data_IF_649901538269
#
_entry.id   IF_649901538269
#
_cell.length_a   1.000
_cell.length_b   1.000
_cell.length_c   1.000
_cell.angle_alpha   90.00
_cell.angle_beta   90.00
_cell.angle_gamma   90.00
#
_symmetry.space_group_name_H-M   'P 1'
#
loop_
_entity.id
_entity.type
_entity.pdbx_description
1 polymer ?
#
# COMPACT_ATOMS: atom_id res chain seq x y z
N UNK A 1 15.43 22.70 20.02
CA UNK A 1 15.96 22.66 18.16
C UNK A 1 14.99 21.58 18.24
N UNK A 2 13.61 22.10 17.33
CA UNK A 2 12.69 21.11 16.85
C UNK A 2 13.68 20.35 15.45
N UNK A 3 13.45 19.18 15.76
CA UNK A 3 13.66 18.36 14.32
C UNK A 3 12.76 18.28 13.50
N UNK A 4 13.29 18.75 12.34
CA UNK A 4 12.23 19.39 11.43
C UNK A 4 12.15 18.20 10.19
N UNK A 5 12.03 16.83 10.25
CA UNK A 5 12.05 15.95 8.84
C UNK A 5 11.04 15.24 9.21
N UNK A 6 9.28 15.67 9.23
CA UNK A 6 8.13 15.71 9.00
C UNK A 6 7.23 16.56 8.52
N UNK A 7 7.62 18.17 8.58
CA UNK A 7 6.41 19.12 8.78
C UNK A 7 5.96 19.06 7.64
N UNK A 8 6.36 19.04 5.93
CA UNK A 8 5.55 18.74 4.90
C UNK A 8 5.69 17.61 3.86
N UNK A 9 6.28 16.91 4.51
CA UNK A 9 6.72 15.45 3.82
C UNK A 9 5.36 14.35 4.24
N UNK A 10 4.40 13.85 3.63
CA UNK A 10 3.44 12.67 4.13
C UNK A 10 3.73 11.31 3.43
N UNK A 11 4.56 11.31 2.61
CA UNK A 11 5.55 9.66 2.36
C UNK A 11 5.01 8.78 3.33
N UNK A 12 4.90 8.05 3.53
CA UNK A 12 5.09 6.97 4.07
C UNK A 12 6.79 6.45 4.55
N UNK A 13 6.51 6.26 5.82
CA UNK A 13 8.35 5.37 5.79
C UNK A 13 8.37 4.29 5.37
N UNK A 14 7.27 3.17 5.29
CA UNK A 14 7.57 2.17 4.77
C UNK A 14 6.87 1.60 3.63
N UNK A 15 6.99 1.03 2.76
CA UNK A 15 6.48 0.67 1.57
C UNK A 15 4.93 -0.40 2.22
N UNK A 16 4.02 0.21 1.28
CA UNK A 16 2.91 -0.62 1.24
C UNK A 16 3.20 -1.86 1.63
N UNK A 17 2.27 -2.69 2.31
CA UNK A 17 2.26 -3.74 2.04
C UNK A 17 1.16 -4.37 0.90
N UNK A 18 1.79 -5.49 0.14
CA UNK A 18 0.81 -5.96 -0.59
C UNK A 18 0.06 -7.19 -0.37
N UNK A 19 -1.15 -7.24 -0.33
CA UNK A 19 -2.44 -7.96 -0.46
C UNK A 19 -2.33 -8.72 -1.56
N UNK A 20 -2.84 -10.22 -1.22
CA UNK A 20 -3.50 -11.00 -2.09
C UNK A 20 -4.86 -11.45 -1.84
N UNK A 21 -5.33 -10.87 -2.55
CA UNK A 21 -7.25 -11.32 -2.77
C UNK A 21 -7.32 -11.76 -3.92
N UNK A 22 -8.40 -12.95 -3.73
CA UNK A 22 -8.93 -14.14 -4.27
C UNK A 22 -10.09 -14.06 -4.25
N UNK A 23 -10.80 -14.53 -5.62
CA UNK A 23 -12.04 -15.12 -5.86
C UNK A 23 -12.57 -15.99 -5.27
N UNK A 24 -13.86 -16.10 -4.91
CA UNK A 24 -14.44 -16.89 -4.02
C UNK A 24 -14.22 -18.00 -4.63
N UNK A 25 -14.24 -19.23 -4.48
CA UNK A 25 -13.84 -20.71 -4.76
C UNK A 25 -14.69 -21.53 -4.35
N UNK A 26 -14.52 -23.27 -4.52
CA UNK A 26 -15.04 -23.99 -3.80
C UNK A 26 -14.63 -24.42 -2.72
N UNK A 27 -13.12 -23.92 -2.15
CA UNK A 27 -12.55 -23.68 -0.73
C UNK A 27 -13.36 -23.29 0.50
N UNK A 28 -13.91 -22.06 -0.14
CA UNK A 28 -14.62 -21.28 0.97
C UNK A 28 -16.23 -21.48 0.66
N UNK A 29 -16.56 -22.12 -0.18
CA UNK A 29 -18.33 -21.91 -0.59
C UNK A 29 -18.74 -22.58 0.44
N UNK A 30 -18.10 -23.67 1.67
CA UNK A 30 -19.29 -23.99 2.37
C UNK A 30 -19.43 -22.71 3.70
N UNK A 31 -18.63 -22.00 4.09
CA UNK A 31 -18.50 -21.27 4.73
C UNK A 31 -19.84 -19.87 4.33
N UNK A 32 -19.68 -19.27 2.84
CA UNK A 32 -20.47 -18.94 2.27
C UNK A 32 -21.91 -19.00 2.37
N UNK A 33 -21.88 -20.83 2.25
CA UNK A 33 -23.31 -21.14 1.96
C UNK A 33 -23.94 -21.24 3.59
N UNK A 34 -23.41 -21.62 4.57
CA UNK A 34 -23.63 -22.02 5.94
C UNK A 34 -24.03 -20.00 6.19
N UNK A 35 -23.65 -19.20 5.96
CA UNK A 35 -23.94 -18.11 6.23
C UNK A 35 -25.19 -17.24 5.44
N UNK A 36 -25.28 -17.62 4.19
CA UNK A 36 -26.76 -17.34 3.62
C UNK A 36 -27.97 -18.21 3.80
N UNK A 37 -27.36 -19.82 4.20
CA UNK A 37 -28.56 -20.67 5.23
C UNK A 37 -29.16 -19.67 6.15
N UNK A 38 -28.06 -19.16 7.10
CA UNK A 38 -28.84 -18.54 8.37
C UNK A 38 -29.39 -17.26 8.56
N UNK A 39 -28.91 -16.63 7.28
CA UNK A 39 -30.18 -15.82 6.57
C UNK A 39 -30.95 -15.98 6.12
N UNK A 40 -31.19 -16.63 5.35
CA UNK A 40 -32.24 -17.29 4.87
C UNK A 40 -33.38 -17.98 5.45
N UNK A 41 -32.66 -17.71 7.01
CA UNK A 41 -34.08 -18.48 8.34
C UNK A 41 -33.74 -17.18 9.18
N UNK A 42 -33.57 -16.04 8.95
CA UNK A 42 -33.68 -14.84 9.66
C UNK A 42 -32.58 -14.72 11.22
N UNK A 43 -31.74 -15.77 11.34
CA UNK A 43 -30.82 -16.18 12.48
C UNK A 43 -29.25 -15.07 11.95
N UNK A 44 -29.74 -13.76 11.46
CA UNK A 44 -28.75 -12.80 11.60
C UNK A 44 -27.47 -12.46 12.83
N UNK A 45 -28.28 -12.82 13.99
CA UNK A 45 -27.43 -12.67 14.96
C UNK A 45 -26.40 -14.30 14.91
N UNK A 46 -26.70 -15.25 14.81
CA UNK A 46 -25.76 -16.26 14.63
C UNK A 46 -25.03 -15.99 13.01
N UNK A 47 -25.40 -16.29 11.83
CA UNK A 47 -24.57 -15.43 10.71
C UNK A 47 -23.62 -14.22 11.31
N UNK A 48 -23.43 -13.33 11.75
CA UNK A 48 -22.67 -12.42 12.03
C UNK A 48 -21.63 -13.09 13.47
N UNK A 49 -21.91 -13.99 14.20
CA UNK A 49 -21.14 -14.81 14.93
C UNK A 49 -20.21 -15.48 14.06
N UNK A 50 -21.00 -16.31 12.65
CA UNK A 50 -20.18 -17.28 12.15
C UNK A 50 -19.05 -16.57 11.26
N UNK A 51 -19.75 -15.07 10.62
CA UNK A 51 -18.64 -14.55 9.80
C UNK A 51 -17.55 -14.10 10.76
N UNK A 52 -17.55 -13.96 11.73
CA UNK A 52 -16.60 -12.97 12.76
C UNK A 52 -15.23 -14.24 13.30
N UNK A 53 -15.85 -15.57 13.33
CA UNK A 53 -15.04 -16.93 13.51
C UNK A 53 -14.27 -17.30 12.59
N UNK A 54 -15.15 -17.24 11.32
CA UNK A 54 -14.76 -17.46 10.02
C UNK A 54 -13.66 -15.90 9.18
N UNK A 55 -13.39 -15.14 10.51
CA UNK A 55 -13.08 -13.68 9.58
C UNK A 55 -12.04 -13.99 8.50
N UNK A 56 -10.96 -14.66 9.50
CA UNK A 56 -9.43 -14.47 8.85
C UNK A 56 -9.51 -15.50 7.23
N UNK A 57 -10.52 -16.66 7.32
CA UNK A 57 -10.72 -17.07 6.51
C UNK A 57 -11.31 -16.86 5.36
N UNK A 58 -12.71 -15.83 5.63
CA UNK A 58 -12.90 -15.05 4.40
C UNK A 58 -12.02 -13.84 4.73
N UNK A 59 -11.38 -13.25 4.38
CA UNK A 59 -11.08 -11.93 4.90
C UNK A 59 -10.07 -11.99 3.10
N UNK A 60 -9.62 -12.83 2.64
CA UNK A 60 -8.98 -12.65 1.34
C UNK A 60 -9.58 -12.76 0.97
N UNK A 61 -11.06 -12.77 0.67
CA UNK A 61 -11.91 -13.30 -0.77
C UNK A 61 -12.93 -12.42 -1.05
N UNK A 62 -12.69 -11.26 -2.29
CA UNK A 62 -13.44 -9.93 -2.53
C UNK A 62 -13.85 -10.65 -4.16
N UNK A 63 -14.90 -9.99 -4.45
CA UNK A 63 -15.16 -9.83 -5.83
C UNK A 63 -14.27 -9.13 -6.73
N UNK A 64 -14.04 -9.80 -7.59
CA UNK A 64 -12.86 -9.13 -8.87
C UNK A 64 -11.44 -8.69 -8.32
N UNK A 65 -10.79 -9.73 -7.55
CA UNK A 65 -9.82 -9.88 -6.90
C UNK A 65 -8.76 -9.55 -7.53
N UNK A 66 -8.73 -10.03 -9.05
CA UNK A 66 -7.46 -9.83 -10.27
C UNK A 66 -7.29 -8.40 -10.11
N UNK A 67 -8.49 -7.30 -10.40
CA UNK A 67 -8.55 -5.89 -10.42
C UNK A 67 -8.10 -4.88 -9.59
N UNK A 68 -8.30 -5.50 -7.84
CA UNK A 68 -7.65 -5.03 -7.12
C UNK A 68 -6.50 -5.22 -6.82
N UNK A 69 -6.02 -6.47 -7.36
CA UNK A 69 -4.60 -7.01 -7.07
C UNK A 69 -3.40 -6.47 -8.15
N UNK A 70 -4.19 -5.62 -9.60
CA UNK A 70 -3.55 -4.67 -10.02
C UNK A 70 -3.26 -3.73 -9.38
N UNK A 71 -4.29 -3.13 -9.08
CA UNK A 71 -4.51 -1.66 -8.02
C UNK A 71 -3.62 -1.70 -7.32
N UNK A 72 -3.99 -2.49 -6.19
CA UNK A 72 -2.54 -2.76 -5.25
C UNK A 72 -0.74 -2.84 -5.67
N UNK A 73 -0.77 -3.74 -6.86
CA UNK A 73 0.42 -3.51 -7.18
C UNK A 73 0.64 -2.64 -7.84
N UNK A 74 -0.25 -1.73 -8.69
CA UNK A 74 -0.11 -0.39 -9.58
C UNK A 74 0.80 0.69 -8.36
N UNK A 75 -0.60 0.42 -7.28
CA UNK A 75 -0.04 1.82 -6.56
C UNK A 75 0.97 1.68 -5.70
N UNK A 76 1.54 -0.03 -5.22
CA UNK A 76 3.25 0.24 -4.60
C UNK A 76 3.87 0.61 -5.28
N UNK A 77 3.89 0.51 -6.38
CA UNK A 77 5.15 0.73 -7.89
C UNK A 77 5.48 2.10 -7.82
N UNK A 78 4.34 2.93 -7.87
CA UNK A 78 4.02 3.90 -7.67
C UNK A 78 4.69 4.69 -6.62
N UNK A 79 4.59 4.04 -5.53
CA UNK A 79 5.08 4.70 -4.07
C UNK A 79 6.40 4.25 -4.23
N UNK A 80 6.91 3.15 -4.86
CA UNK A 80 8.03 2.58 -4.92
C UNK A 80 9.29 3.91 -6.09
N UNK A 81 8.29 4.70 -6.84
CA UNK A 81 8.92 4.99 -8.13
C UNK A 81 9.01 6.61 -7.06
N UNK A 82 8.00 6.94 -6.58
CA UNK A 82 7.96 8.37 -5.79
C UNK A 82 8.70 8.32 -4.67
N UNK A 83 9.40 7.43 -4.49
CA UNK A 83 10.23 7.08 -3.36
C UNK A 83 11.45 7.15 -3.25
N UNK A 84 11.98 6.43 -4.50
CA UNK A 84 12.92 6.79 -5.29
C UNK A 84 13.13 8.39 -6.11
N UNK A 85 13.30 8.56 -5.43
CA UNK A 85 13.87 9.98 -5.67
C UNK A 85 14.48 10.59 -6.55
N UNK A 86 14.65 10.72 -7.81
CA UNK A 86 15.77 10.77 -9.19
C UNK A 86 16.05 12.00 -8.51
N UNK A 87 17.88 11.51 -8.46
CA UNK A 87 19.32 11.94 -8.06
C UNK A 87 19.03 13.15 -8.74
N UNK A 88 19.17 14.28 -8.62
CA UNK A 88 19.27 16.00 -8.93
C UNK A 88 20.66 16.49 -9.24
N UNK A 89 20.92 16.37 -10.97
CA UNK A 89 21.78 16.99 -10.55
C UNK A 89 22.41 18.45 -10.92
N UNK A 90 22.91 19.24 -9.91
CA UNK A 90 22.74 20.84 -9.87
C UNK A 90 24.08 21.49 -10.45
N UNK A 91 23.82 22.38 -11.71
CA UNK A 91 24.78 22.67 -12.13
C UNK A 91 24.96 24.36 -11.93
N UNK A 92 26.15 24.28 -11.00
CA UNK A 92 25.85 26.04 -10.35
C UNK A 92 27.60 25.99 -9.74
N UNK A 93 27.90 26.90 -9.59
CA UNK A 93 29.48 27.24 -9.03
C UNK A 93 29.31 27.59 -7.31
N UNK A 94 27.77 27.33 -6.93
CA UNK A 94 27.78 27.77 -5.16
C UNK A 94 27.82 26.35 -4.74
N UNK A 95 27.88 25.65 -3.75
CA UNK A 95 27.47 24.53 -3.25
C UNK A 95 25.75 24.85 -2.82
N UNK A 96 25.18 23.57 -3.76
CA UNK A 96 23.52 23.69 -3.51
C UNK A 96 23.30 23.74 -1.85
N UNK A 97 22.11 24.68 -1.39
CA UNK A 97 21.45 24.93 -0.29
C UNK A 97 20.89 23.78 0.38
N UNK A 98 20.22 23.99 1.15
CA UNK A 98 18.99 22.97 2.19
C UNK A 98 18.48 22.13 1.03
N UNK A 99 17.71 22.47 -0.22
CA UNK A 99 17.29 21.41 -1.48
C UNK A 99 18.37 20.11 -1.91
N UNK A 100 19.38 19.96 -1.36
CA UNK A 100 20.39 18.83 -1.70
C UNK A 100 19.72 17.89 -1.04
N UNK A 101 19.83 16.69 -0.83
CA UNK A 101 19.66 15.27 -0.39
C UNK A 101 21.28 14.83 -0.80
N UNK A 102 21.41 13.19 0.52
CA UNK A 102 22.30 12.38 0.02
C UNK A 102 22.19 11.50 -0.87
N UNK A 103 22.94 11.57 -1.76
CA UNK A 103 22.66 11.07 -3.26
C UNK A 103 22.26 11.93 -4.24
N UNK A 104 22.04 13.48 -4.36
CA UNK A 104 22.10 14.19 -5.22
C UNK A 104 23.69 14.16 -5.86
N UNK A 105 23.52 14.87 -7.09
CA UNK A 105 25.12 15.24 -7.67
C UNK A 105 25.32 16.75 -8.24
N UNK A 106 26.33 17.20 -7.29
CA UNK A 106 26.87 18.62 -7.47
C UNK A 106 27.93 18.80 -8.66
N UNK A 107 27.77 19.20 -9.69
CA UNK A 107 28.87 19.92 -10.61
C UNK A 107 28.86 21.27 -10.97
N UNK A 108 30.35 21.66 -9.29
CA UNK A 108 30.77 22.78 -9.63
C UNK A 108 31.77 22.62 -10.97
N UNK A 109 31.91 24.24 -10.68
CA UNK A 109 32.76 25.20 -11.68
C UNK A 109 34.34 24.77 -11.42
N UNK A 110 35.35 23.79 -12.04
CA UNK A 110 36.65 24.00 -11.65
C UNK A 110 37.33 25.24 -12.28
N UNK A 111 37.42 26.03 -11.90
CA UNK A 111 38.69 26.61 -12.16
C UNK A 111 39.78 26.23 -12.49
N UNK A 112 40.51 26.47 -13.86
CA UNK A 112 41.59 25.67 -14.08
C UNK A 112 42.91 27.02 -14.46
#
# INVERSE_FOLDING_TARGET
MASYTHEYSSFPDQILTRHQFRDADDSIANVINQIKILQSQGEYSRAAEYISVHKAELGPYVLGSEYLNTIDEETRNVEIYAKAKKQQIFYQGAEPDNSSVVGDVWLGEYEV
#
